data_IF_217799386974
#
_entry.id   IF_217799386974
#
_cell.length_a   1.000
_cell.length_b   1.000
_cell.length_c   1.000
_cell.angle_alpha   90.00
_cell.angle_beta   90.00
_cell.angle_gamma   90.00
#
_symmetry.space_group_name_H-M   'P 1'
#
loop_
_entity.id
_entity.type
_entity.pdbx_description
1 polymer ?
#
# COMPACT_ATOMS: atom_id res chain seq x y z
N UNK A 1 11.61 15.40 8.49
CA UNK A 1 12.09 14.40 6.94
C UNK A 1 10.90 16.27 6.09
N UNK A 2 11.18 16.00 5.26
CA UNK A 2 10.88 17.17 4.30
C UNK A 2 9.66 16.35 3.38
N UNK A 3 8.43 17.03 2.83
CA UNK A 3 7.32 16.43 2.94
C UNK A 3 7.49 15.55 1.14
N UNK A 4 8.56 16.50 0.62
CA UNK A 4 8.72 15.60 -0.50
C UNK A 4 9.19 13.84 -0.38
N UNK A 5 10.33 13.68 0.57
CA UNK A 5 11.04 12.90 0.66
C UNK A 5 9.89 11.76 1.36
N UNK A 6 9.70 12.38 2.32
CA UNK A 6 7.83 11.70 2.73
C UNK A 6 7.01 11.19 2.05
N UNK A 7 6.91 11.87 0.71
CA UNK A 7 5.88 11.16 -0.70
C UNK A 7 6.44 9.75 -1.29
N UNK A 8 7.77 10.56 -1.65
CA UNK A 8 8.63 8.98 -2.04
C UNK A 8 9.02 8.39 -1.35
N UNK A 9 8.97 8.42 -0.13
CA UNK A 9 8.89 7.24 1.18
C UNK A 9 7.62 6.41 0.91
N UNK A 10 7.05 7.19 1.16
CA UNK A 10 5.32 6.17 0.90
C UNK A 10 5.47 5.42 -0.28
N UNK A 11 5.36 6.29 -1.33
CA UNK A 11 5.35 5.74 -2.72
C UNK A 11 6.43 4.21 -2.53
N UNK A 12 7.68 4.23 -2.53
CA UNK A 12 8.39 3.37 -2.58
C UNK A 12 7.69 2.22 -1.26
N UNK A 13 7.40 2.50 0.19
CA UNK A 13 6.95 1.44 0.64
C UNK A 13 5.56 1.01 0.46
N UNK A 14 4.87 1.78 -0.79
CA UNK A 14 3.60 0.98 -1.60
C UNK A 14 4.34 -0.14 -2.97
N UNK A 15 5.19 0.24 -3.16
CA UNK A 15 5.78 -0.92 -3.75
C UNK A 15 6.14 -2.03 -3.56
N UNK A 16 7.23 -1.87 -2.46
CA UNK A 16 7.68 -2.72 -1.74
C UNK A 16 6.52 -3.79 -1.73
N UNK A 17 5.41 -2.91 -0.57
CA UNK A 17 4.60 -3.70 0.11
C UNK A 17 3.74 -4.16 -1.30
N UNK A 18 3.84 -3.98 -2.17
CA UNK A 18 2.70 -4.88 -3.31
C UNK A 18 3.53 -5.97 -3.80
N UNK A 19 5.14 -5.87 -4.01
CA UNK A 19 5.59 -7.50 -4.03
C UNK A 19 5.92 -8.36 -2.75
N UNK A 20 5.04 -7.82 -1.89
CA UNK A 20 5.58 -8.77 -0.70
C UNK A 20 3.90 -9.84 -0.78
N UNK A 21 3.91 -10.87 0.52
CA UNK A 21 2.59 -11.62 0.12
C UNK A 21 1.45 -10.73 0.93
N UNK A 22 0.42 -10.73 0.29
CA UNK A 22 -0.87 -9.88 1.00
C UNK A 22 -1.61 -10.77 2.08
N UNK A 23 -1.68 -12.00 1.92
CA UNK A 23 -2.03 -13.22 2.49
C UNK A 23 -1.79 -14.97 2.27
N UNK A 24 -1.50 -15.47 3.42
CA UNK A 24 -1.81 -17.00 3.38
C UNK A 24 -3.14 -17.50 3.87
N UNK A 25 -2.71 -18.56 2.99
CA UNK A 25 -4.09 -19.29 3.48
C UNK A 25 -3.53 -21.13 3.48
N UNK A 26 -3.70 -21.14 4.54
CA UNK A 26 -3.11 -22.62 5.25
C UNK A 26 -4.29 -23.88 4.92
N UNK A 27 -4.85 -24.59 4.13
CA UNK A 27 -5.28 -26.01 4.04
C UNK A 27 -4.76 -27.24 3.64
N UNK A 28 -4.98 -28.13 5.45
CA UNK A 28 -3.93 -29.27 5.57
C UNK A 28 -3.04 -28.60 5.87
N UNK A 29 -2.06 -29.85 5.17
CA UNK A 29 -0.91 -29.64 4.73
C UNK A 29 0.41 -28.51 3.84
N UNK A 30 -0.73 -27.90 3.29
CA UNK A 30 -0.34 -27.06 2.11
C UNK A 30 -0.78 -25.61 2.17
N UNK A 31 0.50 -25.07 1.99
CA UNK A 31 0.06 -23.62 2.25
C UNK A 31 0.28 -22.79 0.68
N UNK A 32 -0.61 -21.90 1.01
CA UNK A 32 -0.78 -20.71 -0.34
C UNK A 32 -0.68 -19.63 0.07
N UNK A 33 0.31 -18.58 -1.00
CA UNK A 33 0.58 -17.40 -0.85
C UNK A 33 -0.33 -17.12 -1.74
N UNK A 34 -0.71 -15.34 -1.40
CA UNK A 34 -1.40 -15.11 -2.31
C UNK A 34 -0.45 -13.46 -2.29
N UNK A 35 0.44 -13.22 -3.39
CA UNK A 35 1.30 -11.93 -3.52
C UNK A 35 0.54 -10.64 -3.95
N UNK A 36 0.51 -9.56 -3.27
CA UNK A 36 0.08 -8.24 -3.77
C UNK A 36 0.10 -8.11 -5.04
N UNK A 37 1.23 -8.55 -6.18
CA UNK A 37 1.10 -8.37 -7.30
C UNK A 37 0.10 -9.06 -8.60
N UNK A 38 -0.39 -10.47 -7.78
CA UNK A 38 -1.36 -10.99 -8.54
C UNK A 38 -2.87 -10.78 -8.36
N UNK A 39 -3.18 -9.06 -7.85
CA UNK A 39 -4.20 -8.80 -8.21
C UNK A 39 -4.07 -7.11 -7.52
N UNK A 40 -5.15 -6.85 -6.59
CA UNK A 40 -4.94 -5.58 -6.73
C UNK A 40 -3.78 -4.77 -6.02
N UNK A 41 -2.21 -5.67 -5.82
CA UNK A 41 -1.05 -5.03 -5.71
C UNK A 41 -0.83 -4.51 -6.88
N UNK A 42 -1.14 -4.76 -8.01
CA UNK A 42 -0.61 -4.41 -9.43
C UNK A 42 -1.02 -2.36 -9.38
N UNK A 43 -2.49 -2.75 -8.78
CA UNK A 43 -2.84 -1.07 -8.49
C UNK A 43 -2.38 0.00 -7.86
N UNK A 44 -1.31 -0.82 -6.68
CA UNK A 44 -1.37 -0.30 -4.74
C UNK A 44 0.18 0.22 -5.40
N UNK A 45 0.91 -0.75 -5.70
CA UNK A 45 2.29 -0.50 -6.63
C UNK A 45 2.50 0.36 -7.85
N UNK A 46 1.66 0.58 -8.78
CA UNK A 46 1.52 1.02 -9.52
C UNK A 46 1.26 2.49 -9.27
N UNK A 47 0.13 3.13 -7.82
CA UNK A 47 0.43 4.09 -7.43
C UNK A 47 1.53 4.54 -6.70
N UNK A 48 2.39 3.49 -6.22
CA UNK A 48 3.17 4.20 -5.57
C UNK A 48 4.44 4.15 -6.64
N UNK A 49 4.42 3.65 -7.62
CA UNK A 49 5.40 4.37 -8.30
C UNK A 49 4.94 5.43 -9.28
N UNK A 50 3.64 5.82 -9.26
CA UNK A 50 3.91 7.31 -9.96
C UNK A 50 3.92 8.41 -8.90
N UNK A 51 3.64 7.71 -7.42
CA UNK A 51 4.14 9.13 -6.54
C UNK A 51 5.74 9.10 -6.32
N UNK A 52 6.52 7.85 -6.37
CA UNK A 52 8.15 7.97 -7.05
C UNK A 52 7.85 9.18 -7.74
N UNK A 53 7.42 9.03 -8.72
CA UNK A 53 8.21 9.86 -9.87
C UNK A 53 7.84 11.19 -10.16
N UNK A 54 6.52 11.71 -9.61
CA UNK A 54 5.97 12.73 -9.30
C UNK A 54 6.80 13.14 -8.16
N UNK A 55 7.58 12.65 -7.00
CA UNK A 55 7.57 13.31 -5.90
C UNK A 55 9.43 13.70 -6.08
N UNK A 56 10.48 12.62 -7.61
CA UNK A 56 11.31 12.95 -8.02
C UNK A 56 11.01 14.69 -9.01
N UNK A 57 10.41 14.58 -9.43
CA UNK A 57 10.28 15.59 -10.95
C UNK A 57 9.15 16.79 -10.17
N UNK A 58 8.70 17.02 -8.87
CA UNK A 58 8.21 18.23 -8.32
C UNK A 58 9.00 19.01 -7.76
N UNK A 59 9.38 19.88 -7.86
CA UNK A 59 10.22 21.12 -6.54
C UNK A 59 8.81 21.35 -5.67
N UNK A 60 10.15 21.19 -3.92
CA UNK A 60 8.92 21.49 -3.46
C UNK A 60 8.44 23.15 -3.31
N UNK A 61 7.66 23.51 -3.21
CA UNK A 61 7.03 24.89 -2.97
C UNK A 61 6.77 25.35 -1.39
N UNK A 62 7.78 26.22 -1.05
CA UNK A 62 7.61 26.53 0.36
C UNK A 62 5.90 27.38 0.29
N UNK A 63 5.83 26.44 1.83
CA UNK A 63 4.08 27.18 2.15
C UNK A 63 2.88 26.46 1.72
N UNK A 64 2.85 25.75 0.55
CA UNK A 64 1.70 25.06 -0.26
C UNK A 64 1.99 23.69 -0.15
N UNK A 65 0.85 23.07 0.47
CA UNK A 65 0.54 21.19 -0.04
C UNK A 65 1.38 20.70 -1.43
N UNK A 66 2.51 20.11 -0.96
CA UNK A 66 3.65 19.22 -1.58
C UNK A 66 2.47 18.71 -3.14
N UNK A 67 1.36 17.79 -2.85
CA UNK A 67 0.64 17.63 -4.30
C UNK A 67 -0.54 17.15 -3.56
N UNK A 68 -1.92 17.95 -3.59
CA UNK A 68 -3.09 17.64 -2.95
C UNK A 68 -3.79 16.06 -4.00
N UNK A 69 -3.63 16.06 -4.86
CA UNK A 69 -3.94 15.15 -5.40
C UNK A 69 -3.35 13.87 -5.43
N UNK A 70 -2.19 13.89 -5.42
CA UNK A 70 -1.30 13.01 -4.59
C UNK A 70 -1.86 11.81 -3.42
N UNK A 71 -2.72 12.90 -2.48
CA UNK A 71 -3.03 12.59 -1.09
C UNK A 71 -4.98 11.71 -1.78
N UNK A 72 -5.14 12.04 -2.47
CA UNK A 72 -6.77 11.42 -2.88
C UNK A 72 -6.14 10.24 -3.91
N UNK A 73 -4.96 9.97 -4.59
CA UNK A 73 -4.48 8.90 -4.85
C UNK A 73 -4.05 7.82 -3.82
N UNK A 74 -3.72 8.19 -2.64
CA UNK A 74 -2.98 7.50 -1.59
C UNK A 74 -4.41 7.08 -0.85
N UNK A 75 -5.43 8.09 -0.74
CA UNK A 75 -6.71 7.21 -0.13
C UNK A 75 -7.08 6.31 -1.25
N UNK A 76 -7.43 6.26 -2.08
CA UNK A 76 -7.79 5.40 -2.97
C UNK A 76 -6.98 4.22 -2.90
N UNK A 77 -5.49 4.43 -2.82
CA UNK A 77 -4.46 3.07 -2.50
C UNK A 77 -4.37 2.21 -0.99
N UNK A 78 -5.21 3.32 0.04
CA UNK A 78 -5.76 3.08 1.21
C UNK A 78 -6.72 1.82 1.09
N UNK A 79 -7.47 2.81 0.51
CA UNK A 79 -8.98 1.61 0.60
C UNK A 79 -9.03 0.36 0.19
N UNK A 80 -7.94 0.32 -0.88
CA UNK A 80 -7.95 -1.25 -1.73
C UNK A 80 -7.07 -2.07 -0.49
N UNK A 81 -6.25 -1.38 -0.28
CA UNK A 81 -5.51 -2.29 1.25
C UNK A 81 -6.44 -2.77 2.04
N UNK A 82 -6.86 -1.63 2.56
CA UNK A 82 -7.68 -2.05 3.69
C UNK A 82 -8.94 -2.88 3.49
N UNK A 83 -9.40 -2.57 2.37
CA UNK A 83 -10.85 -3.93 1.37
C UNK A 83 -9.98 -4.89 1.19
N UNK A 84 -8.75 -5.35 0.87
CA UNK A 84 -8.30 -6.51 1.13
C UNK A 84 -8.16 -7.39 2.53
N UNK A 85 -7.83 -6.36 3.14
CA UNK A 85 -7.38 -6.62 4.58
C UNK A 85 -8.61 -7.73 5.75
N UNK A 86 -9.72 -6.79 5.14
CA UNK A 86 -10.88 -7.06 5.74
C UNK A 86 -11.64 -8.30 4.94
N UNK A 87 -11.32 -8.45 3.53
CA UNK A 87 -12.02 -9.84 2.63
C UNK A 87 -10.85 -10.87 3.09
N UNK A 88 -9.65 -11.19 3.34
CA UNK A 88 -8.56 -11.88 4.24
C UNK A 88 -9.33 -12.29 5.05
N UNK A 89 -9.49 -11.17 6.23
CA UNK A 89 -9.85 -12.01 7.59
C UNK A 89 -11.23 -12.62 7.34
N UNK A 90 -12.10 -12.06 6.76
CA UNK A 90 -13.38 -12.73 6.58
C UNK A 90 -13.40 -13.98 6.23
N UNK A 91 -12.59 -14.44 4.96
CA UNK A 91 -11.83 -15.52 4.34
C UNK A 91 -11.39 -16.59 5.64
N UNK A 92 -10.60 -16.20 6.24
CA UNK A 92 -9.87 -16.72 7.46
C UNK A 92 -10.85 -17.19 8.60
N UNK A 93 -12.19 -16.73 8.81
CA UNK A 93 -13.38 -17.41 9.92
C UNK A 93 -14.53 -18.00 9.25
N UNK A 94 -14.51 -18.25 7.76
CA UNK A 94 -15.35 -19.00 7.10
C UNK A 94 -14.41 -20.18 6.54
N UNK A 95 -13.75 -20.20 6.38
CA UNK A 95 -12.87 -21.70 5.47
C UNK A 95 -12.53 -22.40 6.74
N UNK A 96 -12.44 -24.03 6.63
CA UNK A 96 -12.07 -24.91 7.02
C UNK A 96 -10.08 -24.93 7.03
N UNK A 97 -9.56 -23.66 7.23
CA UNK A 97 -8.25 -23.68 6.97
C UNK A 97 -8.12 -21.91 7.39
N UNK A 98 -6.73 -22.21 7.82
CA UNK A 98 -6.17 -20.48 9.12
C UNK A 98 -5.57 -19.18 7.63
N UNK A 99 -6.54 -18.80 7.08
CA UNK A 99 -6.04 -17.10 6.01
C UNK A 99 -5.57 -16.07 7.46
N UNK A 100 -4.33 -16.15 6.98
CA UNK A 100 -3.65 -14.67 7.85
C UNK A 100 -3.56 -13.88 7.00
N UNK A 101 -3.11 -12.30 7.18
CA UNK A 101 -2.82 -11.06 6.54
C UNK A 101 -1.36 -11.06 6.56
N UNK A 102 -0.61 -10.98 5.23
CA UNK A 102 0.51 -10.60 5.18
C UNK A 102 1.45 -9.45 5.21
N UNK A 103 2.32 -9.08 5.39
CA UNK A 103 3.29 -8.63 6.13
C UNK A 103 3.33 -7.66 4.69
N UNK A 104 3.07 -7.50 3.31
CA UNK A 104 2.92 -6.70 2.45
C UNK A 104 1.85 -5.86 2.53
N UNK A 105 0.35 -6.22 2.85
CA UNK A 105 -0.46 -5.24 3.68
C UNK A 105 -0.38 -4.10 4.64
N UNK A 106 0.44 -5.09 5.76
CA UNK A 106 1.11 -3.92 6.65
C UNK A 106 1.86 -2.83 6.34
N UNK A 107 2.98 -3.03 5.22
CA UNK A 107 3.84 -2.26 4.72
C UNK A 107 3.32 -1.74 4.13
N UNK A 108 2.56 -1.90 3.01
CA UNK A 108 1.15 -0.90 2.38
C UNK A 108 0.68 0.16 3.43
N UNK A 109 -0.38 -0.13 4.45
CA UNK A 109 -0.67 0.33 4.93
C UNK A 109 -0.31 1.98 5.88
N UNK A 110 1.71 1.23 6.31
CA UNK A 110 1.93 2.51 6.76
C UNK A 110 2.43 3.35 5.24
N UNK A 111 3.19 3.31 4.26
CA UNK A 111 3.67 3.45 3.20
C UNK A 111 2.30 4.70 2.99
N UNK A 112 1.31 4.35 2.98
CA UNK A 112 -0.25 4.94 3.14
C UNK A 112 -0.41 6.27 3.91
N UNK A 113 -0.03 5.77 4.64
CA UNK A 113 0.17 7.02 6.17
C UNK A 113 1.18 7.99 6.07
N UNK A 114 2.54 7.48 5.36
CA UNK A 114 4.03 8.22 5.46
C UNK A 114 3.58 9.02 4.07
N UNK A 115 3.19 8.60 3.28
CA UNK A 115 2.76 8.94 1.90
C UNK A 115 1.38 10.51 2.24
N UNK A 116 0.44 10.31 2.68
CA UNK A 116 -0.84 10.89 2.97
C UNK A 116 -0.15 12.14 3.62
N UNK A 117 0.44 11.89 5.32
CA UNK A 117 1.31 13.24 5.41
C UNK A 117 2.24 14.13 4.96
N UNK A 118 3.11 13.39 4.15
CA UNK A 118 3.60 14.15 3.24
C UNK A 118 3.15 15.03 2.09
N UNK A 119 2.01 14.47 1.51
CA UNK A 119 1.03 15.40 0.64
C UNK A 119 0.36 16.26 1.21
N UNK A 120 -0.01 16.50 2.40
CA UNK A 120 -1.27 16.91 3.33
C UNK A 120 0.06 18.83 3.67
N UNK A 121 1.24 18.24 4.08
CA UNK A 121 2.39 19.04 4.68
C UNK A 121 2.85 20.11 2.95
#
# INVERSE_FOLDING_TARGET
MSSKNMVIFGGIGLIIGALLPWGTATAGFSRMSIFGFEGNGVITGGIGLVLVLVGLVKKPNPGKSFFPLGGIILLYAGYIVIKTMFNIGFIGNDALGIAQIGSGLYISVVSVFIGLFGSLT
#
